data_IF_356625122548
#
_entry.id   IF_356625122548
#
_cell.length_a   1.000
_cell.length_b   1.000
_cell.length_c   1.000
_cell.angle_alpha   90.00
_cell.angle_beta   90.00
_cell.angle_gamma   90.00
#
_symmetry.space_group_name_H-M   'P 1'
#
loop_
_entity.id
_entity.type
_entity.pdbx_description
1 polymer ?
#
# COMPACT_ATOMS: atom_id res chain seq x y z
N UNK A 1 -58.27 -19.28 46.18
CA UNK A 1 -56.50 -18.82 45.56
C UNK A 1 -56.70 -19.25 43.97
N UNK A 2 -56.27 -17.93 43.39
CA UNK A 2 -56.46 -17.99 41.91
C UNK A 2 -55.65 -16.22 41.61
N UNK A 3 -54.85 -16.20 41.38
CA UNK A 3 -54.25 -15.23 40.78
C UNK A 3 -54.00 -15.42 39.26
N UNK A 4 -54.42 -14.85 38.24
CA UNK A 4 -54.61 -15.15 36.91
C UNK A 4 -53.18 -14.66 36.25
N UNK A 5 -52.46 -14.88 35.30
CA UNK A 5 -51.54 -14.46 34.45
C UNK A 5 -51.93 -13.45 33.70
N UNK A 6 -51.35 -12.68 33.90
CA UNK A 6 -51.99 -11.21 32.82
C UNK A 6 -50.92 -10.29 32.79
N UNK A 7 -49.54 -11.02 32.24
CA UNK A 7 -48.74 -10.35 31.46
C UNK A 7 -48.29 -10.94 29.80
N UNK A 8 -48.96 -9.74 29.56
CA UNK A 8 -48.94 -9.02 28.35
C UNK A 8 -47.71 -8.76 27.81
N UNK A 9 -48.55 -8.92 26.43
CA UNK A 9 -47.81 -9.47 25.25
C UNK A 9 -46.90 -8.19 24.33
N UNK A 10 -47.09 -7.02 25.39
CA UNK A 10 -45.60 -5.92 24.79
C UNK A 10 -44.50 -5.70 24.95
N UNK A 11 -43.62 -7.03 25.31
CA UNK A 11 -42.17 -7.13 25.45
C UNK A 11 -41.46 -7.93 24.04
N UNK A 12 -42.66 -8.65 22.95
CA UNK A 12 -42.21 -8.84 21.83
C UNK A 12 -42.24 -7.90 20.38
N UNK A 13 -42.88 -7.08 20.68
CA UNK A 13 -42.62 -6.19 19.66
C UNK A 13 -41.38 -4.94 19.58
N UNK A 14 -40.89 -4.65 20.54
CA UNK A 14 -39.33 -3.74 20.56
C UNK A 14 -38.27 -4.65 20.29
N UNK A 15 -38.52 -6.27 19.93
CA UNK A 15 -37.11 -7.20 20.09
C UNK A 15 -37.05 -7.24 18.69
N UNK A 16 -38.23 -7.10 17.71
CA UNK A 16 -38.20 -7.17 16.24
C UNK A 16 -37.86 -5.54 15.87
N UNK A 17 -37.95 -4.46 16.32
CA UNK A 17 -37.43 -3.16 15.95
C UNK A 17 -35.89 -3.11 15.58
N UNK A 18 -35.18 -3.88 17.08
CA UNK A 18 -33.87 -4.11 17.46
C UNK A 18 -33.00 -4.85 16.13
N UNK A 19 -33.75 -5.61 15.32
CA UNK A 19 -32.58 -6.50 13.93
C UNK A 19 -33.19 -5.54 12.90
N UNK A 20 -33.86 -4.54 12.79
CA UNK A 20 -33.86 -4.12 11.25
C UNK A 20 -32.93 -2.36 10.93
N UNK A 21 -32.58 -2.31 12.28
CA UNK A 21 -31.48 -1.24 12.79
C UNK A 21 -30.19 -1.37 11.96
N UNK A 22 -29.86 -1.50 10.71
CA UNK A 22 -28.58 -0.64 10.10
C UNK A 22 -28.14 -1.89 9.03
N UNK A 23 -28.73 -2.67 8.08
CA UNK A 23 -28.00 -2.66 6.71
C UNK A 23 -26.90 -1.42 6.11
N UNK A 24 -26.32 -0.79 6.94
CA UNK A 24 -25.22 0.31 6.41
C UNK A 24 -23.98 -0.78 5.74
N UNK A 25 -23.47 -0.96 4.85
CA UNK A 25 -22.18 -1.82 4.40
C UNK A 25 -21.48 -1.03 5.44
N UNK A 26 -21.22 -1.85 6.63
CA UNK A 26 -20.26 -1.85 7.57
C UNK A 26 -18.49 -2.03 7.16
N UNK A 27 -17.24 -1.69 7.31
CA UNK A 27 -16.15 -1.79 7.24
C UNK A 27 -15.62 -3.20 7.30
N UNK A 28 -15.26 -4.11 6.70
CA UNK A 28 -14.56 -5.09 6.86
C UNK A 28 -13.11 -5.13 7.03
N UNK A 29 -12.89 -5.51 8.44
CA UNK A 29 -11.13 -5.70 8.88
C UNK A 29 -10.64 -7.29 8.80
N UNK A 30 -9.45 -7.50 8.13
CA UNK A 30 -9.13 -8.69 8.33
C UNK A 30 -7.36 -8.69 9.07
N UNK A 31 -6.78 -9.47 9.50
CA UNK A 31 -5.88 -9.96 9.83
C UNK A 31 -5.22 -10.79 9.42
N UNK A 32 -3.89 -10.26 9.23
CA UNK A 32 -2.89 -11.14 9.02
C UNK A 32 -1.29 -11.38 9.62
N UNK A 33 -0.73 -12.52 9.75
CA UNK A 33 0.21 -12.77 10.38
C UNK A 33 1.43 -13.55 9.43
N UNK A 34 2.70 -12.54 9.10
CA UNK A 34 3.71 -13.00 8.22
C UNK A 34 4.82 -13.71 9.14
N UNK A 35 5.50 -14.88 9.11
CA UNK A 35 7.00 -15.27 10.04
C UNK A 35 7.74 -14.26 9.65
N UNK A 36 8.83 -14.74 10.58
CA UNK A 36 9.86 -13.24 10.46
C UNK A 36 10.42 -13.53 9.31
N UNK A 37 10.22 -12.38 8.74
CA UNK A 37 11.08 -12.35 7.51
C UNK A 37 11.75 -10.86 7.65
N UNK A 38 13.32 -10.83 7.28
CA UNK A 38 14.22 -9.90 7.62
C UNK A 38 13.44 -8.58 6.34
N UNK A 39 12.85 -7.81 6.53
CA UNK A 39 11.67 -7.00 6.01
C UNK A 39 11.60 -5.92 6.90
N UNK A 40 12.29 -5.19 6.45
CA UNK A 40 12.02 -2.97 7.48
C UNK A 40 10.93 -2.81 7.27
N UNK A 41 10.61 -1.97 8.10
CA UNK A 41 9.11 -1.41 7.73
C UNK A 41 8.81 -0.63 7.14
N UNK A 42 9.84 0.39 6.66
CA UNK A 42 9.98 1.17 5.07
C UNK A 42 9.64 0.19 4.17
N UNK A 43 9.98 -0.89 3.67
CA UNK A 43 10.10 -1.50 2.85
C UNK A 43 8.63 -2.64 2.67
N UNK A 44 8.35 -2.98 4.05
CA UNK A 44 6.63 -3.25 4.14
C UNK A 44 5.80 -2.45 3.71
N UNK A 45 5.92 -1.26 4.01
CA UNK A 45 4.83 0.09 3.42
C UNK A 45 5.21 -0.09 2.18
N UNK A 46 5.82 0.13 1.73
CA UNK A 46 6.62 -0.16 -0.03
C UNK A 46 5.83 -0.91 -0.86
N UNK A 47 5.70 -2.11 0.12
CA UNK A 47 5.63 -3.57 -0.75
C UNK A 47 3.79 -3.20 -0.90
N UNK A 48 3.24 -2.83 0.15
CA UNK A 48 1.61 -2.38 0.67
C UNK A 48 1.15 -1.57 -0.08
N UNK A 49 2.03 -0.38 -0.46
CA UNK A 49 1.77 0.58 -1.46
C UNK A 49 1.72 0.11 -2.68
N UNK A 50 2.78 -0.88 -3.44
CA UNK A 50 2.40 -1.24 -4.72
C UNK A 50 1.10 -2.16 -4.69
N UNK A 51 1.29 -3.16 -3.25
CA UNK A 51 0.10 -4.12 -3.54
C UNK A 51 -1.13 -3.10 -3.38
N UNK A 52 -1.55 -2.62 -3.13
CA UNK A 52 -2.70 -1.36 -3.51
C UNK A 52 -2.81 -0.77 -4.48
N UNK A 53 -1.97 -1.01 -5.32
CA UNK A 53 -1.88 0.07 -6.76
C UNK A 53 -1.90 -1.35 -7.72
N UNK A 54 -1.93 -2.49 -7.34
CA UNK A 54 -2.17 -3.78 -8.61
C UNK A 54 -3.66 -4.04 -8.14
N UNK A 55 -3.99 -3.87 -6.98
CA UNK A 55 -5.62 -4.07 -6.59
C UNK A 55 -6.59 -3.09 -7.22
N UNK A 56 -6.01 -1.92 -7.89
CA UNK A 56 -6.55 -0.61 -8.09
C UNK A 56 -6.88 0.16 -7.08
N UNK A 57 -6.37 0.45 -6.00
CA UNK A 57 -6.14 1.70 -4.97
C UNK A 57 -4.73 2.03 -5.53
N UNK A 58 -5.29 3.70 -5.31
CA UNK A 58 -4.69 4.90 -5.44
C UNK A 58 -3.92 4.63 -3.93
N UNK A 59 -2.74 5.01 -3.33
CA UNK A 59 -2.22 5.65 -2.47
C UNK A 59 -2.41 6.81 -1.80
N UNK A 60 -2.69 7.51 -1.20
CA UNK A 60 -3.44 8.90 -0.49
C UNK A 60 -2.94 9.47 0.46
N UNK A 61 -2.11 8.19 1.39
CA UNK A 61 -1.72 8.52 2.33
C UNK A 61 -0.64 7.54 3.23
N UNK A 62 0.39 8.17 3.89
CA UNK A 62 1.89 6.53 3.93
C UNK A 62 2.40 7.39 5.02
N UNK A 63 2.70 6.38 6.26
CA UNK A 63 3.16 6.72 7.39
C UNK A 63 4.47 6.08 7.43
N UNK A 64 5.84 5.38 7.24
CA UNK A 64 6.34 4.34 7.09
C UNK A 64 6.83 4.22 8.60
N UNK A 65 7.23 5.18 9.15
CA UNK A 65 7.13 5.33 10.81
C UNK A 65 6.22 4.38 11.52
N UNK A 66 5.21 5.14 11.23
CA UNK A 66 4.00 4.35 12.27
C UNK A 66 3.55 2.94 11.21
N UNK A 67 4.01 2.83 10.36
CA UNK A 67 3.42 1.84 9.69
C UNK A 67 2.11 1.57 9.04
N UNK A 68 1.53 2.79 8.84
CA UNK A 68 -0.06 2.82 7.97
C UNK A 68 0.44 3.65 6.86
N UNK A 69 -0.66 3.15 5.81
CA UNK A 69 -1.05 3.29 4.74
C UNK A 69 -2.83 3.35 4.14
N UNK A 70 -2.71 4.54 3.71
CA UNK A 70 -4.10 4.70 3.41
C UNK A 70 -3.87 4.49 1.55
N UNK A 71 -5.16 4.01 0.56
CA UNK A 71 -5.87 3.83 -0.21
C UNK A 71 -7.26 4.30 -0.40
N UNK A 72 -7.30 4.35 -1.78
CA UNK A 72 -8.50 4.81 -2.23
C UNK A 72 -8.81 4.20 -3.56
N UNK A 73 -9.61 3.71 -4.18
CA UNK A 73 -10.38 3.05 -5.04
C UNK A 73 -12.11 3.36 -5.30
N UNK A 74 -11.99 4.29 -6.57
CA UNK A 74 -13.33 4.82 -7.32
C UNK A 74 -13.77 4.55 -8.36
N UNK A 75 -15.14 3.75 -8.25
CA UNK A 75 -15.32 2.94 -9.48
C UNK A 75 -16.50 3.87 -9.30
N UNK A 76 -16.25 4.38 -11.12
CA UNK A 76 -17.62 5.08 -11.71
C UNK A 76 -18.14 3.97 -12.98
N UNK A 77 -19.38 4.05 -12.98
CA UNK A 77 -20.49 3.03 -13.02
C UNK A 77 -20.11 1.99 -14.68
N UNK A 78 -19.86 1.24 -14.11
CA UNK A 78 -19.56 -0.09 -15.47
C UNK A 78 -20.32 -1.40 -15.45
N UNK A 79 -21.33 -1.54 -14.29
CA UNK A 79 -22.18 -2.53 -14.13
C UNK A 79 -24.03 -2.23 -14.22
N UNK A 80 -24.49 -3.06 -14.50
CA UNK A 80 -25.62 -2.64 -14.90
C UNK A 80 -27.05 -1.79 -14.56
N UNK A 81 -26.19 -1.77 -13.04
CA UNK A 81 -26.87 -0.93 -12.27
C UNK A 81 -26.25 0.46 -11.71
N UNK A 82 -25.67 0.73 -12.85
CA UNK A 82 -24.85 2.55 -12.71
C UNK A 82 -24.34 2.68 -11.37
N UNK A 83 -23.89 1.62 -10.48
CA UNK A 83 -23.33 2.55 -8.75
C UNK A 83 -21.81 3.52 -8.92
N UNK A 84 -21.77 4.18 -8.95
CA UNK A 84 -20.33 4.99 -8.87
C UNK A 84 -20.05 5.26 -6.86
N UNK A 85 -18.99 4.60 -6.72
CA UNK A 85 -18.33 4.66 -5.31
C UNK A 85 -17.03 4.65 -5.03
N UNK A 86 -16.75 5.20 -4.14
CA UNK A 86 -15.39 5.42 -3.16
C UNK A 86 -15.48 4.43 -2.47
N UNK A 87 -14.30 3.50 -2.37
CA UNK A 87 -13.62 2.25 -1.16
C UNK A 87 -12.59 3.06 -1.02
N UNK A 88 -12.10 2.31 0.55
CA UNK A 88 -11.35 3.34 1.15
C UNK A 88 -10.29 1.38 2.17
N UNK A 89 -9.12 1.75 1.78
CA UNK A 89 -8.37 0.77 2.27
C UNK A 89 -7.11 1.10 3.31
N UNK A 90 -7.59 1.30 4.75
CA UNK A 90 -6.56 1.42 5.72
C UNK A 90 -5.51 -0.15 5.56
N UNK A 91 -4.59 0.43 5.73
CA UNK A 91 -3.42 -1.14 6.09
C UNK A 91 -2.50 -0.33 7.71
N UNK A 92 -2.11 -1.10 7.98
CA UNK A 92 -1.49 -0.81 9.48
C UNK A 92 -0.41 -2.55 9.51
N UNK A 93 0.60 -2.04 9.21
CA UNK A 93 1.69 -3.42 9.56
C UNK A 93 2.64 -2.82 10.94
N UNK A 94 2.79 -3.41 11.84
CA UNK A 94 3.33 -3.86 12.60
C UNK A 94 4.83 -5.30 12.73
N UNK A 95 5.66 -4.67 13.23
CA UNK A 95 6.66 -6.02 13.69
C UNK A 95 6.21 -6.16 15.24
N UNK A 96 5.74 -7.89 15.28
CA UNK A 96 5.81 -8.55 16.74
C UNK A 96 6.96 -9.15 17.60
N UNK A 97 6.95 -9.42 18.44
CA UNK A 97 8.11 -9.96 19.21
C UNK A 97 8.33 -11.63 18.92
N UNK A 98 9.57 -11.37 18.53
CA UNK A 98 9.99 -12.41 17.92
C UNK A 98 10.52 -12.20 16.21
N UNK A 99 10.10 -10.91 15.42
CA UNK A 99 10.22 -10.44 13.94
C UNK A 99 9.34 -10.63 13.39
N UNK A 100 8.32 -11.46 13.39
CA UNK A 100 6.99 -11.92 12.87
C UNK A 100 6.76 -10.16 12.51
N UNK A 101 5.71 -10.50 11.22
CA UNK A 101 5.28 -9.19 10.90
C UNK A 101 3.43 -9.62 10.46
N UNK A 102 2.89 -8.19 11.43
CA UNK A 102 1.50 -8.51 12.25
C UNK A 102 0.78 -7.39 10.76
N UNK A 103 -0.27 -7.62 9.69
CA UNK A 103 -0.76 -6.94 9.16
C UNK A 103 -2.20 -6.61 9.28
N UNK A 104 -2.93 -5.43 9.42
CA UNK A 104 -3.92 -5.41 9.40
C UNK A 104 -4.85 -4.42 8.67
N UNK A 105 -5.34 -4.83 8.11
CA UNK A 105 -6.45 -4.22 6.74
C UNK A 105 -7.87 -4.41 7.02
N UNK A 106 -8.31 -2.71 6.83
CA UNK A 106 -9.62 -2.23 6.88
C UNK A 106 -10.15 -2.11 5.55
N UNK A 107 -11.30 -2.48 5.08
CA UNK A 107 -11.28 -1.82 3.67
C UNK A 107 -12.65 -1.37 4.11
N UNK A 108 -13.25 -0.66 3.65
CA UNK A 108 -14.50 0.28 4.14
C UNK A 108 -15.08 0.81 2.55
N UNK A 109 -16.50 1.26 2.64
CA UNK A 109 -17.56 1.70 1.36
C UNK A 109 -17.50 3.41 2.39
N UNK A 110 -17.15 4.20 0.91
CA UNK A 110 -17.40 5.43 1.01
C UNK A 110 -19.13 5.98 1.54
N UNK A 111 -19.59 7.06 1.73
CA UNK A 111 -20.85 6.92 2.77
C UNK A 111 -21.34 7.44 1.03
N UNK A 112 -21.20 7.21 -0.22
CA UNK A 112 -21.98 7.05 -0.91
C UNK A 112 -22.22 5.67 -1.61
N UNK A 113 -21.73 4.63 -1.25
CA UNK A 113 -21.97 3.17 -0.92
C UNK A 113 -22.88 2.55 0.00
N UNK A 114 -23.95 2.39 0.14
CA UNK A 114 -24.73 1.91 0.89
C UNK A 114 -24.87 0.14 1.37
N UNK A 115 -24.46 -0.43 0.14
CA UNK A 115 -24.10 -1.47 0.57
C UNK A 115 -22.83 -1.91 -0.76
N UNK A 116 -22.27 -2.79 -0.43
CA UNK A 116 -21.07 -3.83 -1.32
C UNK A 116 -20.89 -5.15 -0.87
N UNK A 117 -20.98 -5.77 -2.08
CA UNK A 117 -20.20 -7.00 -1.73
C UNK A 117 -18.56 -7.33 -2.07
N UNK A 118 -18.34 -6.34 -2.25
CA UNK A 118 -16.70 -6.33 -2.96
C UNK A 118 -15.51 -6.35 -2.17
N UNK A 119 -15.92 -6.06 -0.87
CA UNK A 119 -15.32 -5.58 0.36
C UNK A 119 -14.29 -6.97 0.22
N UNK A 120 -14.26 -8.17 0.60
CA UNK A 120 -13.95 -9.31 1.01
C UNK A 120 -13.17 -9.46 -0.64
N UNK A 121 -13.48 -9.10 -1.67
CA UNK A 121 -12.40 -9.17 -2.77
C UNK A 121 -11.53 -8.07 -2.90
N UNK A 122 -11.78 -7.37 -2.67
CA UNK A 122 -10.44 -6.13 -2.09
C UNK A 122 -9.44 -6.54 -1.45
N UNK A 123 -9.79 -7.52 -0.37
CA UNK A 123 -8.92 -7.61 0.76
C UNK A 123 -7.88 -8.74 0.22
N UNK A 124 -8.94 -9.51 -0.33
CA UNK A 124 -8.09 -10.66 -0.86
C UNK A 124 -6.81 -10.74 -2.38
N UNK A 125 -7.52 -9.63 -2.89
CA UNK A 125 -6.61 -9.10 -4.04
C UNK A 125 -5.08 -8.39 -3.86
N UNK A 126 -5.68 -7.69 -2.39
CA UNK A 126 -4.56 -7.28 -1.86
C UNK A 126 -3.50 -8.01 -1.05
N UNK A 127 -3.69 -8.81 -0.26
CA UNK A 127 -3.27 -9.82 0.56
C UNK A 127 -2.25 -11.14 -0.78
N UNK A 128 -3.41 -11.35 -1.66
CA UNK A 128 -2.32 -11.95 -2.54
C UNK A 128 -1.31 -11.20 -3.77
N UNK A 129 -1.47 -10.30 -3.98
CA UNK A 129 -0.60 -8.75 -4.42
C UNK A 129 0.91 -8.77 -3.34
N UNK A 130 0.30 -8.51 -2.11
CA UNK A 130 1.35 -8.27 -1.45
C UNK A 130 1.87 -9.77 -0.92
N UNK A 131 1.87 -10.92 -0.46
CA UNK A 131 2.67 -11.87 -0.64
C UNK A 131 3.67 -12.16 -1.88
N UNK A 132 3.21 -11.70 -2.96
CA UNK A 132 3.27 -12.40 -4.39
C UNK A 132 4.56 -10.95 -4.05
N UNK A 133 4.74 -9.87 -3.78
CA UNK A 133 5.26 -8.72 -3.69
C UNK A 133 6.54 -8.77 -2.70
N UNK A 134 5.71 -9.55 -1.39
CA UNK A 134 6.95 -9.78 -0.60
C UNK A 134 8.05 -10.93 -0.73
N UNK A 135 7.62 -11.85 -1.49
CA UNK A 135 8.86 -13.11 -1.90
C UNK A 135 9.82 -12.65 -2.90
N UNK A 136 9.49 -11.21 -3.58
CA UNK A 136 10.21 -10.80 -4.36
C UNK A 136 11.43 -10.19 -3.81
N UNK A 137 12.83 -10.51 -4.61
CA UNK A 137 13.97 -10.16 -4.32
C UNK A 137 14.24 -8.28 -4.59
N UNK A 138 14.48 -7.42 -3.24
CA UNK A 138 14.76 -5.70 -3.42
C UNK A 138 15.33 -5.88 -4.55
N UNK A 139 15.15 -5.58 -6.01
CA UNK A 139 16.14 -5.53 -7.22
C UNK A 139 16.08 -4.07 -7.26
N UNK A 140 15.20 -3.36 -6.45
CA UNK A 140 15.15 -2.30 -6.44
C UNK A 140 15.98 -0.89 -5.77
N UNK A 141 17.02 -1.76 -5.19
CA UNK A 141 18.43 -1.07 -4.50
C UNK A 141 18.79 -0.02 -5.93
N UNK A 142 18.75 1.49 -5.87
CA UNK A 142 19.45 1.94 -6.92
C UNK A 142 21.13 1.65 -6.48
N UNK A 143 21.69 1.33 -7.93
CA UNK A 143 23.24 1.24 -8.21
C UNK A 143 23.40 2.29 -7.35
N UNK A 144 24.56 2.56 -7.03
CA UNK A 144 25.17 4.04 -6.77
C UNK A 144 25.14 4.50 -8.31
N UNK A 145 24.96 5.48 -9.07
CA UNK A 145 25.59 6.06 -10.43
C UNK A 145 26.72 5.36 -10.45
N UNK A 146 26.94 4.59 -11.31
CA UNK A 146 27.83 4.28 -11.56
C UNK A 146 28.75 5.65 -12.17
N UNK A 147 29.90 6.25 -11.45
CA UNK A 147 30.25 6.94 -11.72
C UNK A 147 30.59 7.06 -13.19
N UNK A 148 29.89 8.06 -14.40
CA UNK A 148 30.42 8.08 -15.34
C UNK A 148 32.20 8.06 -15.69
N UNK A 149 32.87 7.05 -15.48
CA UNK A 149 34.41 7.18 -15.75
C UNK A 149 34.47 7.97 -17.14
N UNK A 150 34.96 9.60 -16.44
CA UNK A 150 35.01 10.14 -17.46
C UNK A 150 35.80 9.48 -18.81
N UNK A 151 35.23 10.14 -20.29
CA UNK A 151 35.69 9.83 -21.58
C UNK A 151 37.26 9.37 -21.62
N UNK A 152 37.85 8.85 -21.70
CA UNK A 152 39.49 8.72 -21.86
C UNK A 152 39.55 10.16 -22.79
N UNK A 153 41.08 10.88 -22.16
CA UNK A 153 40.96 12.03 -22.52
C UNK A 153 41.51 12.22 -24.47
N UNK A 154 41.34 13.01 -24.72
CA UNK A 154 41.45 12.36 -26.21
C UNK A 154 43.16 12.76 -26.65
N UNK A 155 43.93 12.09 -27.42
CA UNK A 155 45.17 12.80 -27.05
C UNK A 155 45.08 14.11 -27.67
N UNK A 156 45.95 14.97 -26.85
CA UNK A 156 46.41 16.46 -27.43
C UNK A 156 47.41 16.27 -28.40
N UNK A 157 47.03 16.91 -29.52
CA UNK A 157 47.58 17.12 -30.75
C UNK A 157 49.32 17.45 -30.19
N UNK A 158 50.40 16.86 -30.10
CA UNK A 158 51.68 17.25 -29.52
C UNK A 158 52.01 18.86 -30.38
N UNK A 159 51.87 19.53 -29.72
CA UNK A 159 52.22 21.08 -30.10
C UNK A 159 53.67 20.65 -30.97
N UNK A 160 53.99 20.79 -32.21
CA UNK A 160 55.31 21.42 -32.80
C UNK A 160 56.28 21.82 -32.09
N UNK A 161 57.50 21.18 -31.91
CA UNK A 161 58.32 21.45 -31.17
C UNK A 161 59.23 22.89 -31.32
N UNK A 162 59.64 23.61 -30.53
CA UNK A 162 59.79 25.27 -31.03
C UNK A 162 61.32 24.97 -31.82
N UNK A 163 61.53 25.91 -32.84
CA UNK A 163 63.08 25.71 -33.42
C UNK A 163 64.17 26.33 -32.59
N UNK A 164 65.33 25.62 -32.73
CA UNK A 164 66.21 25.88 -31.67
C UNK A 164 67.31 27.27 -32.07
N UNK A 165 67.14 27.96 -31.14
CA UNK A 165 68.21 29.13 -30.78
C UNK A 165 69.38 28.81 -30.67
N UNK A 166 70.44 28.87 -31.93
CA UNK A 166 71.67 28.89 -32.64
C UNK A 166 72.20 29.71 -31.04
N UNK A 167 73.23 29.09 -30.42
CA UNK A 167 74.71 30.04 -30.10
C UNK A 167 75.29 30.71 -30.69
N UNK A 168 75.14 31.69 -30.38
CA UNK A 168 76.40 32.99 -31.12
C UNK A 168 77.60 32.15 -31.53
N UNK A 169 78.61 32.47 -31.86
CA UNK A 169 79.93 32.82 -32.06
C UNK A 169 80.91 33.68 -32.36
N UNK A 170 80.93 34.55 -30.75
CA UNK A 170 81.69 35.70 -30.34
C UNK A 170 82.65 36.00 -31.59
N UNK A 171 82.96 37.44 -31.80
CA UNK A 171 83.83 37.95 -32.66
C UNK A 171 85.21 38.16 -31.72
#
# INVERSE_FOLDING_TARGET
>A
MTRLKIISWLALGALLAGLLGGCGALPLRKEFDYPAQNVSMPRAIRIAAQAMQEGGFLPVAQNEAAGTLRGQKTILGGDAFGFSGTFFMDVTIRHMPAGAMHLDVVCSPGPEVAFSTDLPAYIAQFQEAFERLLQQPDTARPRPPEQLRPPPARPVPERPAAPPKTKEYDL
#
